data_IF_751893045150
#
_entry.id   IF_751893045150
#
_cell.length_a   1.000
_cell.length_b   1.000
_cell.length_c   1.000
_cell.angle_alpha   90.00
_cell.angle_beta   90.00
_cell.angle_gamma   90.00
#
_symmetry.space_group_name_H-M   'P 1'
#
loop_
_entity.id
_entity.type
_entity.pdbx_description
1 polymer ?
#
# COMPACT_ATOMS: atom_id res chain seq x y z
N UNK A 1 10.23 -28.93 -1.13
CA UNK A 1 10.12 -27.93 -2.42
C UNK A 1 11.09 -27.01 -1.66
N UNK A 2 12.40 -27.50 -3.56
CA UNK A 2 13.36 -26.07 -3.48
C UNK A 2 13.23 -24.26 -3.77
N UNK A 3 13.41 -23.77 -3.12
CA UNK A 3 13.88 -22.48 -3.79
C UNK A 3 13.53 -22.09 -5.26
N UNK A 4 14.32 -23.05 -6.12
CA UNK A 4 14.01 -23.04 -7.71
C UNK A 4 12.53 -22.93 -7.92
N UNK A 5 11.72 -24.18 -7.28
CA UNK A 5 10.21 -24.34 -7.47
C UNK A 5 9.54 -23.20 -7.13
N UNK A 6 9.81 -22.61 -6.08
CA UNK A 6 9.12 -21.34 -5.56
C UNK A 6 9.35 -20.25 -6.27
N UNK A 7 10.22 -19.91 -6.71
CA UNK A 7 11.11 -18.72 -8.09
C UNK A 7 10.09 -19.43 -9.05
N UNK A 8 10.45 -20.28 -9.61
CA UNK A 8 9.60 -20.92 -10.86
C UNK A 8 7.59 -20.45 -11.08
N UNK A 9 7.15 -21.08 -9.61
CA UNK A 9 5.66 -20.56 -9.43
C UNK A 9 5.16 -19.32 -9.13
N UNK A 10 5.74 -18.50 -8.62
CA UNK A 10 6.22 -17.16 -9.19
C UNK A 10 5.83 -16.58 -10.13
N UNK A 11 7.01 -16.68 -10.60
CA UNK A 11 7.58 -16.77 -11.73
C UNK A 11 5.89 -16.91 -12.94
N UNK A 12 5.47 -17.92 -13.08
CA UNK A 12 4.58 -18.68 -13.79
C UNK A 12 3.35 -18.29 -13.48
N UNK A 13 2.64 -17.67 -12.08
CA UNK A 13 1.79 -16.46 -11.50
C UNK A 13 1.48 -15.16 -12.34
N UNK A 14 3.11 -14.30 -12.13
CA UNK A 14 3.19 -13.43 -12.72
C UNK A 14 2.50 -13.39 -14.37
N UNK A 15 3.42 -14.26 -14.65
CA UNK A 15 2.94 -14.80 -16.19
C UNK A 15 1.93 -15.09 -16.80
N UNK A 16 0.97 -15.28 -16.33
CA UNK A 16 -0.54 -15.63 -16.21
C UNK A 16 -1.17 -14.28 -15.65
N UNK A 17 -1.30 -13.88 -15.27
CA UNK A 17 -1.55 -12.40 -14.92
C UNK A 17 -1.16 -11.27 -15.91
N UNK A 18 -0.19 -11.41 -16.09
CA UNK A 18 0.56 -10.44 -17.49
C UNK A 18 -0.27 -10.88 -18.79
N UNK A 19 -0.50 -12.22 -19.11
CA UNK A 19 -1.26 -12.84 -20.22
C UNK A 19 -2.03 -12.32 -20.34
N UNK A 20 -3.40 -11.55 -19.21
CA UNK A 20 -4.58 -10.98 -19.19
C UNK A 20 -4.57 -10.03 -19.81
N UNK A 21 -3.51 -9.13 -20.11
CA UNK A 21 -3.63 -8.02 -20.56
C UNK A 21 -2.95 -8.08 -22.58
N UNK A 22 -3.42 -8.26 -23.49
CA UNK A 22 -3.47 -7.93 -24.77
C UNK A 22 -2.07 -7.35 -25.17
N UNK A 23 -1.77 -6.34 -24.16
CA UNK A 23 -1.02 -5.35 -24.72
C UNK A 23 0.82 -5.79 -24.73
N UNK A 24 0.77 -6.89 -23.50
CA UNK A 24 2.12 -7.18 -24.08
C UNK A 24 1.98 -9.02 -24.50
N UNK A 25 1.26 -9.46 -24.65
CA UNK A 25 0.91 -10.76 -25.45
C UNK A 25 1.54 -10.17 -26.96
N UNK A 26 1.32 -8.96 -27.21
CA UNK A 26 1.42 -8.57 -28.60
C UNK A 26 3.10 -8.01 -28.52
N UNK A 27 4.00 -7.83 -27.49
CA UNK A 27 5.02 -7.28 -27.45
C UNK A 27 5.96 -8.48 -27.57
N UNK A 28 5.22 -9.36 -26.68
CA UNK A 28 6.35 -11.00 -26.86
C UNK A 28 5.80 -11.73 -27.85
N UNK A 29 5.46 -11.27 -28.90
CA UNK A 29 5.46 -12.49 -30.40
C UNK A 29 6.57 -11.14 -31.02
N UNK A 30 6.69 -10.06 -30.66
CA UNK A 30 7.44 -9.07 -31.37
C UNK A 30 9.47 -9.70 -30.93
N UNK A 31 9.36 -9.30 -29.70
CA UNK A 31 10.59 -9.73 -29.00
C UNK A 31 11.00 -11.18 -28.73
N UNK A 32 10.14 -12.33 -29.21
CA UNK A 32 10.47 -13.32 -28.43
C UNK A 32 11.14 -13.37 -26.68
N UNK A 33 11.46 -12.30 -26.44
CA UNK A 33 11.86 -12.46 -24.61
C UNK A 33 10.64 -12.42 -24.04
N UNK A 34 10.86 -13.40 -22.99
CA UNK A 34 9.72 -13.75 -21.93
C UNK A 34 9.29 -12.03 -21.19
N UNK A 35 8.06 -12.14 -21.36
CA UNK A 35 7.17 -10.71 -20.59
C UNK A 35 7.64 -10.30 -18.96
N UNK A 36 8.35 -11.54 -18.46
CA UNK A 36 8.31 -11.63 -17.19
C UNK A 36 9.88 -10.96 -17.30
N UNK A 37 11.16 -10.97 -17.78
CA UNK A 37 12.49 -10.06 -17.97
C UNK A 37 11.88 -8.49 -18.52
N UNK A 38 11.02 -8.33 -18.96
CA UNK A 38 11.28 -7.45 -19.57
C UNK A 38 10.47 -6.43 -18.56
N UNK A 39 9.32 -6.81 -17.76
CA UNK A 39 9.03 -6.24 -16.41
C UNK A 39 9.73 -6.06 -15.43
N UNK A 40 10.77 -6.64 -15.31
CA UNK A 40 11.71 -7.33 -13.76
C UNK A 40 12.70 -6.22 -14.50
N UNK A 41 13.31 -6.10 -16.08
CA UNK A 41 14.05 -5.28 -16.41
C UNK A 41 13.88 -3.69 -16.37
N UNK A 42 12.46 -3.27 -16.70
CA UNK A 42 11.73 -2.04 -16.23
C UNK A 42 11.54 -1.87 -14.99
N UNK A 43 11.33 -2.89 -13.43
CA UNK A 43 11.32 -2.24 -12.27
C UNK A 43 12.93 -2.06 -11.97
N UNK A 44 13.58 -2.94 -12.31
CA UNK A 44 15.03 -3.01 -11.69
C UNK A 44 15.43 -1.38 -12.46
N UNK A 45 15.65 -0.91 -13.99
CA UNK A 45 15.73 0.66 -14.16
C UNK A 45 15.00 1.45 -13.23
N UNK A 46 13.63 1.08 -13.36
CA UNK A 46 12.76 2.04 -12.16
C UNK A 46 13.39 2.18 -10.83
N UNK A 47 14.18 0.97 -10.45
CA UNK A 47 14.46 1.05 -8.73
C UNK A 47 16.09 1.77 -9.57
N UNK A 48 16.79 1.48 -10.09
CA UNK A 48 18.08 2.41 -10.12
C UNK A 48 17.84 4.10 -10.31
N UNK A 49 17.01 4.43 -10.96
CA UNK A 49 16.62 5.45 -11.29
C UNK A 49 15.93 6.22 -10.05
N UNK A 50 15.36 5.80 -8.48
CA UNK A 50 15.53 5.98 -7.85
C UNK A 50 16.35 6.25 -6.80
N UNK A 51 17.59 5.12 -6.82
CA UNK A 51 18.64 4.90 -5.76
C UNK A 51 19.50 5.98 -6.28
N UNK A 52 19.88 6.56 -7.94
CA UNK A 52 20.30 6.87 -7.71
C UNK A 52 19.81 9.08 -7.87
N UNK A 53 18.55 8.78 -7.26
CA UNK A 53 18.10 10.26 -7.16
C UNK A 53 17.47 11.02 -8.38
N UNK A 54 17.82 9.99 -9.63
CA UNK A 54 17.19 10.78 -10.62
C UNK A 54 15.23 11.02 -10.61
N UNK A 55 14.79 11.98 -10.26
CA UNK A 55 13.41 12.10 -10.31
C UNK A 55 13.21 11.43 -9.63
N UNK A 56 13.77 10.43 -8.07
CA UNK A 56 12.96 10.40 -6.92
C UNK A 56 11.65 10.56 -6.23
N UNK A 57 11.90 11.67 -6.08
CA UNK A 57 10.83 12.33 -5.60
C UNK A 57 9.32 11.76 -6.13
N UNK A 58 9.32 12.04 -7.97
CA UNK A 58 7.92 11.83 -8.62
C UNK A 58 7.95 10.41 -8.71
N UNK A 59 9.03 9.73 -9.27
CA UNK A 59 9.20 8.45 -9.32
C UNK A 59 8.33 7.55 -7.79
N UNK A 60 9.05 7.52 -6.75
CA UNK A 60 8.66 7.09 -5.48
C UNK A 60 7.36 8.01 -5.54
N UNK A 61 6.47 9.12 -5.26
CA UNK A 61 4.95 9.52 -5.67
C UNK A 61 3.93 8.70 -6.33
N UNK A 62 4.45 8.58 -7.57
CA UNK A 62 3.84 7.82 -8.65
C UNK A 62 3.97 6.04 -8.04
N UNK A 63 4.60 5.54 -7.94
CA UNK A 63 4.70 3.94 -7.70
C UNK A 63 3.74 4.17 -6.07
N UNK A 64 4.06 4.91 -5.19
CA UNK A 64 2.97 5.40 -4.47
C UNK A 64 1.67 5.35 -4.28
N UNK A 65 1.66 5.97 -5.41
CA UNK A 65 -0.37 6.21 -5.86
C UNK A 65 -0.88 5.04 -7.35
N UNK A 66 0.12 4.65 -7.70
CA UNK A 66 -0.59 3.96 -8.77
C UNK A 66 -0.81 2.58 -8.16
N UNK A 67 0.48 1.65 -7.66
CA UNK A 67 0.23 0.27 -7.02
C UNK A 67 -1.07 -0.01 -6.30
N UNK A 68 -0.77 0.84 -5.32
CA UNK A 68 -2.44 0.85 -4.20
C UNK A 68 -3.69 1.45 -5.06
N UNK A 69 -3.38 2.26 -5.53
CA UNK A 69 -4.81 3.08 -6.56
C UNK A 69 -5.30 1.65 -7.54
N UNK A 70 -4.68 0.86 -8.02
CA UNK A 70 -5.11 0.11 -8.15
C UNK A 70 -5.88 -0.99 -7.64
N UNK A 71 -5.03 -1.51 -6.63
CA UNK A 71 -5.88 -2.48 -5.98
C UNK A 71 -6.87 -2.11 -4.66
N UNK A 72 -6.83 -0.57 -4.80
CA UNK A 72 -7.81 0.24 -3.99
C UNK A 72 -9.32 -0.22 -5.09
N UNK A 73 -9.02 0.33 -5.92
CA UNK A 73 -10.11 -0.20 -7.29
C UNK A 73 -10.43 -1.43 -7.40
N UNK A 74 -9.68 -2.36 -7.66
CA UNK A 74 -9.87 -4.07 -6.95
C UNK A 74 -10.94 -4.02 -5.94
N UNK A 75 -10.57 -3.64 -4.57
CA UNK A 75 -11.29 -3.79 -3.45
C UNK A 75 -12.22 -3.18 -3.44
N UNK A 76 -12.30 -2.05 -4.22
CA UNK A 76 -14.12 -1.35 -4.50
C UNK A 76 -14.92 -2.12 -4.93
N UNK A 77 -14.65 -3.30 -5.99
CA UNK A 77 -15.52 -3.77 -6.91
C UNK A 77 -15.31 -5.80 -6.15
N UNK A 78 -14.50 -5.82 -4.82
CA UNK A 78 -14.54 -7.07 -3.91
C UNK A 78 -16.18 -6.94 -3.15
N UNK A 79 -16.63 -8.13 -2.68
CA UNK A 79 -17.52 -7.51 -1.39
C UNK A 79 -16.98 -7.83 0.31
N UNK A 80 -15.69 -7.74 -0.18
CA UNK A 80 -14.85 -8.15 1.46
C UNK A 80 -14.42 -6.76 2.54
N UNK A 81 -14.83 -6.25 3.11
CA UNK A 81 -14.46 -4.75 4.34
C UNK A 81 -13.22 -5.18 4.75
N UNK A 82 -12.63 -6.26 4.47
CA UNK A 82 -11.33 -6.25 5.25
C UNK A 82 -10.32 -5.59 4.37
N UNK A 83 -10.31 -5.75 2.85
CA UNK A 83 -9.59 -5.10 2.25
C UNK A 83 -9.17 -3.57 1.93
N UNK A 84 -10.64 -2.60 2.65
CA UNK A 84 -10.88 -1.79 2.25
C UNK A 84 -10.60 -0.88 3.67
N UNK A 85 -9.89 -1.65 4.46
CA UNK A 85 -9.75 -1.27 6.21
C UNK A 85 -8.42 -1.00 5.98
N UNK A 86 -7.41 -1.88 4.94
CA UNK A 86 -5.99 -1.55 4.81
C UNK A 86 -5.99 -0.77 3.57
N UNK A 87 -6.30 -0.45 2.86
CA UNK A 87 -6.11 0.47 1.76
C UNK A 87 -6.38 1.54 2.23
N UNK A 88 -7.70 1.93 3.41
CA UNK A 88 -7.56 3.19 3.99
C UNK A 88 -6.26 3.64 4.90
N UNK A 89 -5.79 2.36 5.85
CA UNK A 89 -4.58 2.76 6.30
C UNK A 89 -3.25 3.27 5.72
N UNK A 90 -3.48 2.05 4.92
CA UNK A 90 -2.01 2.74 4.22
C UNK A 90 -2.40 4.12 3.38
N UNK A 91 -3.43 4.71 2.74
CA UNK A 91 -3.51 6.05 2.23
C UNK A 91 -3.56 6.83 3.09
N UNK A 92 -3.70 6.67 4.75
CA UNK A 92 -3.25 7.95 6.14
C UNK A 92 -1.99 8.18 6.31
N UNK A 93 -1.99 6.90 6.49
CA UNK A 93 0.17 6.49 6.69
C UNK A 93 0.88 7.22 5.18
N UNK A 94 0.20 7.24 4.19
CA UNK A 94 1.31 7.49 2.89
C UNK A 94 0.94 9.00 3.00
N UNK A 95 -0.17 9.56 3.06
CA UNK A 95 -0.51 11.65 3.29
C UNK A 95 0.32 11.80 4.22
N UNK A 96 -0.15 11.33 5.80
CA UNK A 96 0.71 12.19 6.59
C UNK A 96 2.30 11.86 6.05
N UNK A 97 3.18 10.42 5.75
CA UNK A 97 4.73 10.93 5.23
C UNK A 97 4.62 11.70 4.32
N UNK A 98 3.99 12.43 3.05
CA UNK A 98 3.68 12.92 1.96
C UNK A 98 3.54 14.59 2.68
N UNK A 99 2.70 14.62 3.35
CA UNK A 99 3.30 16.04 3.98
C UNK A 99 4.07 16.64 5.43
N UNK A 100 4.53 14.97 5.93
CA UNK A 100 5.81 15.25 6.79
C UNK A 100 7.24 16.22 5.90
N UNK A 101 7.31 14.94 5.10
CA UNK A 101 8.48 15.32 4.24
C UNK A 101 8.11 16.83 3.64
N UNK A 102 6.88 17.50 3.30
CA UNK A 102 6.86 18.85 2.21
C UNK A 102 7.10 19.48 3.90
N UNK A 103 7.40 19.42 4.94
CA UNK A 103 7.69 20.18 6.24
C UNK A 103 8.88 20.41 6.27
N UNK A 104 10.04 19.04 6.04
CA UNK A 104 11.12 18.50 6.11
C UNK A 104 12.19 18.97 4.98
N UNK A 105 12.63 20.28 4.43
CA UNK A 105 13.44 20.17 3.82
C UNK A 105 14.39 19.93 3.07
N UNK A 106 15.40 19.41 4.61
CA UNK A 106 16.74 18.77 4.55
C UNK A 106 16.50 17.83 3.83
N UNK A 107 15.50 16.90 3.77
CA UNK A 107 15.06 15.44 3.13
C UNK A 107 16.14 15.03 1.69
N UNK A 108 15.70 16.49 0.90
CA UNK A 108 17.18 16.38 -0.05
C UNK A 108 18.37 16.08 -0.11
N UNK A 109 19.03 16.21 1.49
CA UNK A 109 20.81 16.48 1.70
C UNK A 109 21.09 14.80 2.09
N UNK A 110 20.05 13.99 2.01
CA UNK A 110 20.03 12.67 2.42
C UNK A 110 20.07 12.07 1.12
N UNK A 111 21.60 11.27 0.96
CA UNK A 111 21.08 10.35 -0.15
C UNK A 111 20.35 8.91 0.13
N UNK A 112 19.97 8.50 -0.84
CA UNK A 112 19.08 7.35 -0.77
C UNK A 112 17.78 7.50 0.25
N UNK A 113 17.30 8.70 0.94
CA UNK A 113 16.09 8.52 1.11
C UNK A 113 14.64 8.47 0.49
N UNK A 114 14.34 8.96 -1.10
CA UNK A 114 13.58 8.20 -1.77
C UNK A 114 13.72 7.11 -2.24
N UNK A 115 14.82 6.15 -2.03
CA UNK A 115 15.10 4.50 -1.94
C UNK A 115 14.52 4.17 -0.76
N UNK A 116 14.51 4.73 0.44
CA UNK A 116 14.20 4.27 1.79
C UNK A 116 12.23 4.58 2.00
N UNK A 117 12.13 5.20 1.15
CA UNK A 117 10.69 6.04 1.09
C UNK A 117 9.51 5.35 0.13
N UNK A 118 10.43 4.69 -0.47
CA UNK A 118 9.84 3.60 -1.87
C UNK A 118 9.71 2.21 -0.85
N UNK A 119 10.98 2.28 -0.41
CA UNK A 119 10.43 0.84 0.49
C UNK A 119 9.52 0.65 1.21
N UNK A 120 9.72 1.76 2.05
CA UNK A 120 8.84 1.95 3.31
C UNK A 120 7.18 2.00 3.00
N UNK A 121 7.19 2.72 1.62
CA UNK A 121 5.78 2.27 1.12
C UNK A 121 5.37 1.20 0.31
N UNK A 122 6.47 0.47 0.16
CA UNK A 122 6.04 -0.66 -0.71
C UNK A 122 5.32 -1.63 0.34
N UNK A 123 6.34 -1.52 1.53
CA UNK A 123 6.31 -2.26 2.82
C UNK A 123 4.61 -2.62 3.27
N UNK A 124 4.37 -0.86 3.70
CA UNK A 124 3.06 -0.45 3.99
C UNK A 124 2.28 -1.25 3.27
N UNK A 125 2.76 -1.30 1.22
CA UNK A 125 1.09 -1.90 0.76
C UNK A 125 1.20 -3.09 0.42
N UNK A 126 2.31 -3.94 1.01
CA UNK A 126 2.25 -5.37 1.35
C UNK A 126 1.20 -5.41 1.97
N UNK A 127 0.12 -6.34 1.99
CA UNK A 127 -0.80 -7.16 2.58
C UNK A 127 -0.20 -8.01 3.86
N UNK A 128 0.69 -9.11 3.75
CA UNK A 128 1.13 -10.35 3.52
C UNK A 128 1.94 -9.97 4.93
N UNK A 129 2.57 -8.74 5.28
CA UNK A 129 3.50 -8.30 6.42
C UNK A 129 2.67 -7.57 7.14
N UNK A 130 1.34 -6.90 7.06
CA UNK A 130 0.35 -6.48 7.80
C UNK A 130 0.96 -4.94 8.57
N UNK A 131 2.36 -4.20 7.55
CA UNK A 131 3.09 -3.18 7.67
C UNK A 131 2.01 -1.67 8.33
N UNK A 132 1.27 -1.29 7.38
CA UNK A 132 0.09 -0.30 7.72
C UNK A 132 -0.48 -1.08 8.83
N UNK A 133 -0.90 -1.92 9.19
CA UNK A 133 -1.51 -2.13 10.57
C UNK A 133 -0.60 -2.50 11.96
N UNK A 134 0.45 -2.35 11.96
CA UNK A 134 1.70 -2.35 12.73
C UNK A 134 1.59 -0.77 13.34
N UNK A 135 2.10 0.00 12.06
CA UNK A 135 1.78 1.28 12.42
C UNK A 135 1.10 1.74 12.82
N UNK A 136 -0.45 1.47 12.70
CA UNK A 136 -1.76 2.14 12.69
C UNK A 136 -1.71 1.69 13.99
N UNK A 137 -1.49 0.71 14.76
CA UNK A 137 -1.62 0.04 16.20
C UNK A 137 -0.50 1.19 17.27
N UNK A 138 0.50 1.04 16.79
CA UNK A 138 1.67 1.47 17.30
C UNK A 138 1.41 2.86 17.54
N UNK A 139 1.10 3.92 16.77
CA UNK A 139 1.34 5.05 16.49
C UNK A 139 0.10 6.11 15.93
N UNK A 140 -1.14 5.27 15.15
CA UNK A 140 -2.20 6.09 15.17
C UNK A 140 -3.00 5.63 16.59
N UNK A 141 -3.29 4.37 16.35
CA UNK A 141 -4.08 4.13 17.65
C UNK A 141 -4.06 4.68 18.79
N UNK A 142 -2.79 4.97 19.62
CA UNK A 142 -2.34 5.91 20.60
C UNK A 142 -2.99 7.03 20.62
N UNK A 143 -2.28 7.88 19.34
CA UNK A 143 -2.59 9.28 19.24
C UNK A 143 -4.36 9.62 18.95
N UNK A 144 -5.29 8.63 17.99
CA UNK A 144 -6.38 8.52 17.65
C UNK A 144 -7.66 7.86 18.71
N UNK A 145 -7.25 7.51 19.51
CA UNK A 145 -8.46 6.44 20.59
C UNK A 145 -8.55 7.29 21.53
N UNK A 146 -7.98 8.04 21.78
CA UNK A 146 -8.43 9.47 22.60
C UNK A 146 -10.03 10.65 21.77
N UNK A 147 -9.59 10.63 20.41
CA UNK A 147 -10.31 10.93 19.96
C UNK A 147 -11.59 10.53 19.41
N UNK A 148 -11.26 9.33 18.71
CA UNK A 148 -12.22 8.01 18.23
C UNK A 148 -13.23 6.97 19.06
N UNK A 149 -12.50 6.83 20.78
CA UNK A 149 -13.45 6.19 21.59
C UNK A 149 -14.73 7.22 21.81
N UNK A 150 -14.68 8.71 21.79
CA UNK A 150 -15.72 9.22 21.99
C UNK A 150 -16.62 9.17 20.66
N UNK A 151 -16.58 8.22 20.41
CA UNK A 151 -17.96 7.64 18.83
C UNK A 151 -18.94 7.30 20.25
N UNK A 152 -19.37 8.98 19.80
CA UNK A 152 -21.05 9.08 20.32
C UNK A 152 -21.63 8.18 20.43
N UNK A 153 -22.54 7.15 19.47
CA UNK A 153 -22.94 6.16 19.23
C UNK A 153 -22.54 4.78 20.75
N UNK A 154 -21.51 4.56 21.45
CA UNK A 154 -21.23 4.12 22.70
C UNK A 154 -21.55 4.70 23.99
N UNK A 155 -21.54 5.66 24.12
CA UNK A 155 -21.88 6.66 24.91
C UNK A 155 -23.55 6.87 24.59
N UNK A 156 -24.34 7.09 24.14
CA UNK A 156 -25.53 6.68 23.35
C UNK A 156 -26.15 6.10 23.71
N UNK A 157 -25.81 4.93 23.06
CA UNK A 157 -26.32 3.41 23.53
C UNK A 157 -26.46 2.90 25.16
N UNK A 158 -24.92 3.20 25.90
CA UNK A 158 -24.94 3.70 27.53
C UNK A 158 -26.08 4.42 28.21
N UNK A 159 -26.28 5.44 27.28
CA UNK A 159 -27.60 6.72 27.71
C UNK A 159 -28.65 6.02 27.59
N UNK A 160 -29.50 5.41 26.06
CA UNK A 160 -30.22 4.99 26.04
C UNK A 160 -30.74 3.54 27.08
N UNK A 161 -29.75 2.64 27.22
CA UNK A 161 -30.34 1.59 28.24
C UNK A 161 -30.01 1.90 29.53
N UNK A 162 -29.32 3.04 30.27
CA UNK A 162 -29.74 3.26 31.07
C UNK A 162 -31.12 4.08 31.47
N UNK A 163 -31.51 5.25 30.21
CA UNK A 163 -32.83 5.76 30.60
C UNK A 163 -34.31 4.54 30.02
N UNK A 164 -33.79 3.60 29.51
CA UNK A 164 -35.10 2.32 29.47
C UNK A 164 -34.68 1.74 30.82
N UNK A 165 -33.71 1.21 31.52
CA UNK A 165 -33.86 0.76 32.69
C UNK A 165 -34.83 1.60 33.53
N UNK A 166 -34.28 3.04 33.77
CA UNK A 166 -34.63 3.96 34.56
C UNK A 166 -37.02 3.79 34.26
N UNK A 167 -37.37 3.42 33.24
CA UNK A 167 -38.62 3.81 33.20
C UNK A 167 -39.73 2.07 33.17
N UNK A 168 -38.64 1.04 33.03
CA UNK A 168 -39.16 -0.38 33.49
C UNK A 168 -39.45 -0.80 35.01
N UNK A 169 -39.34 0.37 35.67
CA UNK A 169 -39.78 0.18 37.50
C UNK A 169 -40.73 1.51 37.61
#
# INVERSE_FOLDING_TARGET
>A
MSFQDKAQAHLSQVDKELSKYQVFNNFEKQTSVPKVYAVLGVVGLYFFFVFFNFGGQILTNFAGFIIPGYYSLEAIFSAGKADDTQWLTYWVVFGFLTVLESLISVVYWFPFYYTFKLIFTLWLALPQTGGAQLIFRSFFQPVFSRHFQQSTASNLRNKVDAATSDKTL
#
